data_IF_529565445396
#
_entry.id   IF_529565445396
#
_cell.length_a   1.000
_cell.length_b   1.000
_cell.length_c   1.000
_cell.angle_alpha   90.00
_cell.angle_beta   90.00
_cell.angle_gamma   90.00
#
_symmetry.space_group_name_H-M   'P 1'
#
loop_
_entity.id
_entity.type
_entity.pdbx_description
1 polymer ?
#
# COMPACT_ATOMS: atom_id res chain seq x y z
N UNK A 1 10.65 17.43 -0.64
CA UNK A 1 9.58 17.08 0.36
C UNK A 1 9.62 15.74 0.49
N UNK A 2 9.26 15.22 1.56
CA UNK A 2 9.43 13.77 1.47
C UNK A 2 7.60 13.18 0.77
N UNK A 3 7.55 12.08 0.79
CA UNK A 3 6.37 11.91 0.05
C UNK A 3 5.68 12.16 0.45
N UNK A 4 4.18 12.64 -0.29
CA UNK A 4 2.68 13.15 0.22
C UNK A 4 1.94 12.14 -0.38
N UNK A 5 1.42 11.68 0.93
CA UNK A 5 0.17 10.26 0.63
C UNK A 5 -1.10 11.14 0.29
N UNK A 6 -1.42 12.50 0.23
CA UNK A 6 -2.74 12.91 -0.49
C UNK A 6 -2.71 12.96 -2.09
N UNK A 7 -1.22 13.59 -2.35
CA UNK A 7 -0.99 13.43 -3.91
C UNK A 7 -0.98 12.21 -4.10
N UNK A 8 -0.07 11.18 -3.87
CA UNK A 8 -0.20 9.87 -4.44
C UNK A 8 -1.61 9.06 -4.15
N UNK A 9 -2.31 9.09 -3.45
CA UNK A 9 -3.62 8.45 -3.35
C UNK A 9 -4.86 8.88 -4.40
N UNK A 10 -4.30 10.22 -4.73
CA UNK A 10 -5.36 10.99 -5.94
C UNK A 10 -4.51 9.86 -6.99
N UNK A 11 -3.53 9.53 -7.45
CA UNK A 11 -3.48 8.53 -8.48
C UNK A 11 -4.21 7.28 -8.80
N UNK A 12 -4.89 6.95 -7.50
CA UNK A 12 -5.59 5.41 -7.47
C UNK A 12 -6.67 5.44 -7.95
N UNK A 13 -7.42 6.48 -7.69
CA UNK A 13 -9.19 6.61 -8.54
C UNK A 13 -9.92 5.99 -6.85
N UNK A 14 -9.31 6.31 -5.56
CA UNK A 14 -10.31 6.34 -4.72
C UNK A 14 -11.46 7.01 -4.69
N UNK A 15 -12.61 6.44 -4.59
CA UNK A 15 -13.86 6.53 -4.25
C UNK A 15 -14.61 6.27 -3.46
N UNK A 16 -15.46 7.04 -2.67
CA UNK A 16 -16.38 6.73 -1.64
C UNK A 16 -16.82 4.99 -1.45
N UNK A 17 -17.27 4.44 -0.75
CA UNK A 17 -17.49 3.03 -0.60
C UNK A 17 -16.23 1.81 -0.65
N UNK A 18 -14.92 2.47 -1.48
CA UNK A 18 -14.20 1.15 -1.83
C UNK A 18 -13.64 1.00 -0.77
N UNK A 19 -12.90 -0.46 -0.72
CA UNK A 19 -12.37 -1.01 0.09
C UNK A 19 -11.12 -1.18 -0.40
N UNK A 20 -10.19 -0.49 0.49
CA UNK A 20 -8.61 -0.62 0.47
C UNK A 20 -7.62 -1.26 1.04
N UNK A 21 -6.57 -1.54 1.24
CA UNK A 21 -5.65 -2.26 1.99
C UNK A 21 -4.87 -1.73 1.68
N UNK A 22 -3.93 -1.52 3.01
CA UNK A 22 -2.41 -0.13 2.96
C UNK A 22 -1.64 -1.76 3.70
N UNK A 23 -0.72 -1.82 3.15
CA UNK A 23 0.20 -3.00 3.01
C UNK A 23 1.82 -2.23 3.79
N UNK A 24 2.16 -2.76 4.92
CA UNK A 24 3.28 -1.98 6.15
C UNK A 24 2.74 -1.03 5.92
N UNK A 25 1.39 -0.63 6.78
CA UNK A 25 0.57 0.35 7.01
C UNK A 25 1.77 1.52 8.08
N UNK A 26 2.43 1.22 8.55
CA UNK A 26 3.69 1.32 9.86
C UNK A 26 2.34 2.28 11.06
N UNK A 27 2.96 4.08 11.02
CA UNK A 27 2.44 4.55 11.88
C UNK A 27 0.74 5.01 10.97
N UNK A 28 0.56 4.49 10.15
CA UNK A 28 -0.62 4.88 9.19
C UNK A 28 -0.72 5.86 8.50
N UNK A 29 -0.15 6.42 8.18
CA UNK A 29 0.01 8.27 7.35
C UNK A 29 -1.07 7.58 6.06
N UNK A 30 -1.13 6.59 4.86
CA UNK A 30 -2.09 6.15 4.23
C UNK A 30 -3.41 5.75 4.14
N UNK A 31 -3.07 5.03 5.47
CA UNK A 31 -4.46 4.52 5.77
C UNK A 31 -5.29 5.87 6.31
N UNK A 32 -4.78 6.37 7.44
CA UNK A 32 -6.04 7.53 7.53
C UNK A 32 -6.25 8.37 6.83
N UNK A 33 -5.46 9.07 5.70
CA UNK A 33 -6.12 10.04 4.79
C UNK A 33 -6.54 8.98 3.38
N UNK A 34 -6.88 7.73 2.99
CA UNK A 34 -7.84 7.07 2.16
C UNK A 34 -8.97 6.74 3.27
N UNK A 35 -9.45 6.28 4.54
CA UNK A 35 -10.28 6.15 5.66
C UNK A 35 -11.36 7.47 5.39
N UNK A 36 -10.54 8.90 4.95
CA UNK A 36 -11.30 10.10 4.80
C UNK A 36 -11.92 10.19 3.47
N UNK A 37 -11.39 9.42 2.25
CA UNK A 37 -11.48 9.53 0.97
C UNK A 37 -12.48 8.30 1.04
N UNK A 38 -12.97 7.28 1.55
CA UNK A 38 -13.44 6.02 1.24
C UNK A 38 -15.08 6.31 2.01
N UNK A 39 -14.77 7.18 2.71
CA UNK A 39 -16.22 7.76 3.80
C UNK A 39 -16.70 6.48 4.60
N UNK A 40 -17.77 6.56 5.20
CA UNK A 40 -17.98 6.14 6.15
C UNK A 40 -18.45 4.59 5.61
N UNK A 41 -19.38 4.42 3.78
CA UNK A 41 -19.49 3.38 3.76
C UNK A 41 -18.27 2.19 3.06
N UNK A 42 -17.15 3.09 2.92
CA UNK A 42 -15.83 2.38 3.06
C UNK A 42 -14.86 1.73 4.16
N UNK A 43 -13.82 0.79 3.52
CA UNK A 43 -13.14 0.40 4.79
C UNK A 43 -12.05 0.49 4.35
N UNK A 44 -10.87 0.50 5.10
CA UNK A 44 -9.62 -0.08 5.19
C UNK A 44 -8.83 -0.97 5.95
N UNK A 45 -8.20 -1.64 5.49
CA UNK A 45 -7.60 -2.80 6.50
C UNK A 45 -5.73 -2.42 6.26
N UNK A 46 -5.66 -1.50 7.41
CA UNK A 46 -3.96 -1.42 8.13
C UNK A 46 -3.34 -3.26 8.12
N UNK A 47 -2.69 -3.13 6.90
CA UNK A 47 -1.72 -4.37 7.39
C UNK A 47 -0.68 -4.18 8.15
N UNK A 48 -0.14 -4.86 9.11
CA UNK A 48 1.50 -4.55 9.52
C UNK A 48 1.71 -6.07 9.96
N UNK A 49 3.18 -6.08 10.48
CA UNK A 49 3.60 -6.93 11.15
C UNK A 49 3.53 -7.14 12.49
N UNK A 50 3.85 -5.36 12.71
CA UNK A 50 4.09 -4.60 14.11
C UNK A 50 3.27 -4.05 14.76
N UNK A 51 2.38 -4.86 15.78
CA UNK A 51 1.18 -4.78 16.69
C UNK A 51 1.11 -3.28 17.06
N UNK A 52 2.51 -2.46 17.95
CA UNK A 52 2.43 -1.36 18.46
C UNK A 52 2.16 -0.07 17.71
N UNK A 53 2.59 -0.60 16.07
CA UNK A 53 2.56 0.20 14.87
C UNK A 53 0.72 0.34 14.73
N UNK A 54 0.23 -0.73 14.73
CA UNK A 54 -1.39 -0.94 14.36
C UNK A 54 -2.37 -0.70 15.34
N UNK A 55 -1.72 -0.41 17.18
CA UNK A 55 -2.23 0.38 17.90
C UNK A 55 -2.34 2.33 17.56
N UNK A 56 -1.24 2.01 17.54
CA UNK A 56 -1.08 4.14 17.22
C UNK A 56 -2.21 4.00 15.85
N UNK A 57 -2.28 3.85 14.49
CA UNK A 57 -3.15 3.72 13.83
C UNK A 57 -4.70 3.35 14.06
N UNK A 58 -4.88 2.53 15.37
CA UNK A 58 -6.18 2.28 15.57
C UNK A 58 -6.67 3.83 16.24
N UNK A 59 -5.97 4.17 17.18
CA UNK A 59 -5.91 5.54 18.25
C UNK A 59 -6.16 6.46 17.54
N UNK A 60 -5.10 6.84 16.52
CA UNK A 60 -5.45 7.74 15.53
C UNK A 60 -6.57 7.76 14.78
N UNK A 61 -6.96 7.21 14.34
CA UNK A 61 -7.98 6.58 13.27
C UNK A 61 -9.88 7.38 14.90
N UNK A 62 -9.30 6.44 15.47
CA UNK A 62 -10.58 7.19 16.96
C UNK A 62 -10.37 8.67 17.30
N UNK A 63 -9.52 9.18 17.20
CA UNK A 63 -8.69 10.51 17.53
C UNK A 63 -9.10 11.30 16.82
N UNK A 64 -9.56 11.09 15.03
CA UNK A 64 -9.99 11.61 14.08
C UNK A 64 -11.32 11.57 13.95
N UNK A 65 -12.03 10.72 14.83
CA UNK A 65 -13.56 10.13 14.43
C UNK A 65 -13.82 9.10 12.75
N UNK A 66 -12.48 8.29 12.66
CA UNK A 66 -12.52 7.39 11.15
C UNK A 66 -12.60 6.42 12.12
N UNK A 67 -14.28 5.25 11.67
CA UNK A 67 -14.93 4.22 12.25
C UNK A 67 -14.73 3.29 11.01
N UNK A 68 -13.91 3.25 10.13
CA UNK A 68 -13.64 2.74 8.62
C UNK A 68 -12.36 2.31 8.28
N UNK A 69 -11.55 1.91 9.54
CA UNK A 69 -10.66 1.09 9.51
C UNK A 69 -10.03 0.08 10.36
N UNK A 70 -9.59 -1.10 10.14
CA UNK A 70 -9.55 -2.32 10.25
C UNK A 70 -8.22 -2.64 10.49
N UNK A 71 -7.90 -3.00 11.64
CA UNK A 71 -6.05 -3.01 11.70
C UNK A 71 -6.06 -4.37 11.63
N UNK A 72 -4.89 -5.06 10.93
CA UNK A 72 -4.58 -6.90 10.63
C UNK A 72 -3.21 -6.72 10.91
N UNK A 73 -3.12 -7.43 12.03
CA UNK A 73 -1.77 -7.89 12.40
C UNK A 73 -1.46 -9.16 11.25
N UNK A 74 -1.03 -8.89 10.68
CA UNK A 74 -0.54 -9.76 9.81
C UNK A 74 1.03 -9.68 8.71
N UNK A 75 1.20 -10.41 8.14
CA UNK A 75 2.53 -10.65 7.04
C UNK A 75 2.12 -10.63 5.98
N UNK A 76 2.36 -9.80 4.83
CA UNK A 76 1.84 -9.80 3.40
C UNK A 76 3.28 -10.54 2.57
N UNK A 77 4.02 -11.11 3.32
CA UNK A 77 5.41 -11.47 2.40
C UNK A 77 5.14 -13.50 2.30
N UNK A 78 3.86 -13.79 3.12
CA UNK A 78 3.11 -14.85 2.97
C UNK A 78 1.87 -15.16 2.06
N UNK A 79 1.87 -15.76 1.08
CA UNK A 79 0.20 -15.94 0.59
C UNK A 79 -0.88 -16.39 1.63
N UNK A 80 -2.01 -15.82 1.51
CA UNK A 80 -2.76 -15.59 2.82
C UNK A 80 -2.29 -15.12 4.21
N UNK A 81 -1.35 -14.74 4.14
CA UNK A 81 -0.86 -14.16 5.21
C UNK A 81 -1.49 -12.82 5.86
N UNK A 82 -1.71 -12.20 4.96
CA UNK A 82 -2.42 -11.10 5.63
C UNK A 82 -4.00 -11.32 6.32
N UNK A 83 -4.54 -12.94 6.19
CA UNK A 83 -5.65 -13.33 6.55
C UNK A 83 -7.27 -12.45 5.84
N UNK A 84 -6.85 -11.53 5.27
CA UNK A 84 -7.76 -11.31 4.06
C UNK A 84 -8.35 -12.04 3.19
N UNK A 85 -9.47 -11.93 3.10
CA UNK A 85 -9.90 -12.86 1.95
C UNK A 85 -9.65 -12.42 0.25
N UNK A 86 -9.65 -13.39 -0.35
CA UNK A 86 -9.45 -13.06 -1.54
C UNK A 86 -10.71 -12.49 -2.32
N UNK A 87 -10.23 -11.22 -3.20
CA UNK A 87 -10.81 -10.35 -3.79
C UNK A 87 -11.91 -9.33 -3.44
N UNK A 88 -10.64 -8.96 -1.87
CA UNK A 88 -11.78 -7.95 -1.08
C UNK A 88 -11.49 -6.66 -0.97
N UNK A 89 -10.02 -6.44 -2.12
CA UNK A 89 -9.69 -4.69 -1.82
C UNK A 89 -10.41 -4.00 -3.48
N UNK A 90 -10.55 -3.38 -3.42
CA UNK A 90 -10.76 -2.38 -4.81
C UNK A 90 -9.54 -1.87 -5.59
N UNK A 91 -8.55 -1.06 -4.14
CA UNK A 91 -6.99 -0.53 -4.20
C UNK A 91 -6.23 -1.40 -3.16
N UNK A 92 -5.10 -1.57 -3.62
CA UNK A 92 -3.64 -1.75 -2.57
C UNK A 92 -3.04 -0.78 -2.53
N UNK A 93 -2.43 -0.62 -1.13
CA UNK A 93 -1.45 0.62 -0.80
C UNK A 93 0.20 -0.09 -0.37
N UNK A 94 1.21 -0.27 -1.35
CA UNK A 94 2.47 -0.52 -0.89
C UNK A 94 3.76 0.60 -0.19
N UNK A 95 3.26 1.26 0.84
CA UNK A 95 4.45 2.43 1.10
C UNK A 95 5.71 2.46 1.25
N UNK A 96 7.06 2.60 1.41
CA UNK A 96 8.11 2.55 1.65
C UNK A 96 8.31 0.88 2.55
N UNK A 97 7.65 -0.05 1.68
CA UNK A 97 7.81 -1.20 2.47
C UNK A 97 8.68 -2.38 1.77
N UNK A 98 8.91 -1.87 0.19
CA UNK A 98 9.52 -3.08 -0.80
C UNK A 98 11.29 -3.07 -0.39
N UNK A 99 12.12 -2.50 -0.21
CA UNK A 99 13.42 -2.21 0.75
C UNK A 99 13.32 -3.57 1.70
N UNK A 100 11.95 -3.52 2.86
CA UNK A 100 12.30 -4.49 3.87
C UNK A 100 11.49 -6.01 3.16
N UNK A 101 11.62 -6.23 2.62
CA UNK A 101 10.49 -7.21 1.44
C UNK A 101 11.84 -8.34 1.55
N UNK A 102 11.85 -9.54 1.52
CA UNK A 102 13.04 -10.41 1.65
C UNK A 102 11.81 -11.75 0.45
N UNK A 103 10.70 -11.90 0.09
CA UNK A 103 10.14 -12.73 -0.29
C UNK A 103 9.22 -12.11 -1.43
N UNK A 104 9.85 -11.16 -2.46
CA UNK A 104 9.10 -10.58 -3.46
C UNK A 104 7.87 -11.29 -4.27
N UNK A 105 8.49 -12.63 -5.06
CA UNK A 105 7.13 -13.27 -5.35
C UNK A 105 6.09 -13.54 -3.90
N UNK A 106 6.18 -14.09 -3.36
CA UNK A 106 4.97 -14.18 -2.74
C UNK A 106 4.36 -12.85 -1.79
N UNK A 107 5.36 -11.40 -1.72
CA UNK A 107 4.24 -10.52 -1.03
C UNK A 107 3.41 -10.07 -2.62
N UNK A 108 4.21 -9.66 -3.96
CA UNK A 108 3.07 -9.73 -5.34
C UNK A 108 1.72 -10.67 -5.41
N UNK A 109 2.43 -11.55 -5.28
CA UNK A 109 1.09 -13.05 -5.35
C UNK A 109 -0.11 -12.36 -4.46
N UNK A 110 0.50 -12.27 -2.76
CA UNK A 110 -0.54 -11.63 -1.86
C UNK A 110 -1.25 -10.70 -2.54
N UNK A 111 -0.61 -9.64 -2.87
CA UNK A 111 -1.17 -8.32 -3.43
C UNK A 111 -2.42 -8.66 -4.65
N UNK A 112 -1.65 -9.58 -5.28
CA UNK A 112 -3.08 -10.18 -6.71
C UNK A 112 -3.76 -10.53 -5.94
N UNK A 113 -3.63 -11.87 -4.92
CA UNK A 113 -4.61 -12.83 -4.48
C UNK A 113 -5.91 -11.97 -3.64
N UNK A 114 -5.52 -10.38 -2.97
CA UNK A 114 -6.40 -9.84 -2.26
C UNK A 114 -7.28 -8.73 -3.26
N UNK A 115 -6.70 -8.69 -4.01
CA UNK A 115 -6.93 -7.62 -5.20
C UNK A 115 -8.36 -8.30 -5.72
N UNK A 116 -9.33 -7.22 -5.93
CA UNK A 116 -10.35 -7.52 -7.14
C UNK A 116 -10.01 -7.72 -8.80
N UNK A 117 -10.90 -8.23 -10.07
CA UNK A 117 -10.04 -7.99 -10.83
C UNK A 117 -10.44 -6.66 -11.60
N UNK A 118 -9.35 -6.17 -12.20
CA UNK A 118 -9.09 -4.35 -12.39
C UNK A 118 -9.06 -4.02 -10.85
N UNK A 119 -8.89 -4.38 -10.02
CA UNK A 119 -8.29 -3.62 -9.06
C UNK A 119 -7.09 -3.11 -9.36
N UNK A 120 -6.53 -1.86 -8.68
CA UNK A 120 -5.02 -1.07 -8.36
C UNK A 120 -4.30 -1.46 -7.31
N UNK A 121 -2.92 -1.42 -7.89
CA UNK A 121 -2.02 -1.23 -6.78
C UNK A 121 -1.27 0.20 -6.96
N UNK A 122 -1.28 0.51 -5.41
CA UNK A 122 0.37 1.95 -5.58
C UNK A 122 1.43 1.17 -4.86
N UNK A 123 2.17 1.43 -5.63
CA UNK A 123 3.63 1.73 -4.82
C UNK A 123 4.43 2.71 -5.03
N UNK A 124 4.76 2.87 -3.62
CA UNK A 124 5.77 4.21 -3.70
C UNK A 124 7.01 3.66 -2.58
N UNK A 125 7.87 3.85 -3.58
CA UNK A 125 9.35 3.51 -2.28
C UNK A 125 10.52 4.56 -2.87
N UNK A 126 11.78 4.36 -2.20
CA UNK A 126 13.07 4.90 -2.49
C UNK A 126 13.21 5.09 -4.03
N UNK A 127 14.32 6.17 -4.44
CA UNK A 127 14.41 6.37 -5.52
C UNK A 127 15.70 6.27 -5.05
N UNK A 128 16.68 5.71 -6.58
CA UNK A 128 18.28 5.55 -6.30
C UNK A 128 18.36 6.84 -6.33
N UNK A 129 17.87 8.13 -6.99
CA UNK A 129 18.48 9.14 -6.41
C UNK A 129 18.51 9.91 -5.56
N UNK A 130 18.02 9.31 -4.57
CA UNK A 130 18.16 9.62 -3.35
C UNK A 130 19.08 9.77 -2.47
N UNK A 131 19.96 10.95 -2.12
CA UNK A 131 20.84 10.81 -0.96
C UNK A 131 20.69 10.60 0.59
N UNK A 132 19.68 10.25 0.85
CA UNK A 132 19.23 9.83 1.96
C UNK A 132 18.40 8.64 2.11
N UNK A 133 18.46 7.73 0.84
CA UNK A 133 17.94 6.66 0.92
C UNK A 133 18.35 5.29 1.82
N UNK A 134 17.69 4.34 2.16
CA UNK A 134 18.52 3.16 2.92
C UNK A 134 19.41 2.47 2.25
N UNK A 135 20.22 1.73 3.27
CA UNK A 135 21.36 0.96 2.32
C UNK A 135 20.70 0.01 0.90
N UNK A 136 19.90 -0.63 1.75
CA UNK A 136 19.00 -1.87 0.87
C UNK A 136 17.82 -0.85 -0.21
N UNK A 137 17.80 -0.47 -1.38
CA UNK A 137 16.37 -0.68 -1.89
C UNK A 137 16.37 -1.33 -3.04
N UNK A 138 14.89 -0.82 -3.39
CA UNK A 138 14.17 -1.56 -4.43
C UNK A 138 14.02 -0.33 -6.03
N UNK A 139 15.20 -0.85 -6.82
CA UNK A 139 14.63 0.32 -8.29
C UNK A 139 13.39 0.20 -8.54
N UNK A 140 13.05 1.08 -9.13
CA UNK A 140 11.43 1.48 -9.57
C UNK A 140 11.42 0.30 -11.24
N UNK A 141 12.30 -0.09 -11.80
CA UNK A 141 12.90 -0.67 -12.52
C UNK A 141 12.69 -1.70 -12.29
N UNK A 142 13.05 -2.69 -11.37
CA UNK A 142 13.01 -4.05 -10.65
C UNK A 142 11.96 -3.91 -10.49
N UNK A 143 11.05 -2.84 -9.21
CA UNK A 143 9.70 -3.20 -8.78
C UNK A 143 8.81 -3.35 -9.97
N UNK A 144 8.70 -2.61 -11.48
CA UNK A 144 8.14 -2.87 -12.03
C UNK A 144 8.08 -4.21 -12.97
N UNK A 145 9.55 -4.85 -12.98
CA UNK A 145 9.70 -6.16 -13.36
C UNK A 145 9.12 -7.14 -12.78
N UNK A 146 9.15 -6.87 -11.36
CA UNK A 146 8.68 -8.03 -10.21
C UNK A 146 6.95 -7.91 -10.72
N UNK A 147 6.11 -6.61 -10.47
CA UNK A 147 4.82 -6.88 -10.85
C UNK A 147 4.42 -7.07 -12.57
N UNK A 148 4.85 -7.29 -13.33
CA UNK A 148 4.62 -7.42 -14.52
C UNK A 148 5.08 -8.86 -14.90
N UNK A 149 6.02 -9.44 -14.19
CA UNK A 149 6.09 -10.96 -14.28
C UNK A 149 4.74 -11.73 -13.50
N UNK A 150 4.25 -10.84 -12.76
CA UNK A 150 3.19 -11.58 -12.02
C UNK A 150 1.74 -11.39 -12.74
N UNK A 151 1.66 -10.72 -13.62
CA UNK A 151 0.76 -9.90 -14.49
C UNK A 151 -0.10 -9.28 -14.24
N UNK A 152 0.50 -8.45 -13.75
CA UNK A 152 0.08 -6.57 -13.28
C UNK A 152 0.63 -5.50 -14.49
N UNK A 153 -0.27 -4.79 -15.32
CA UNK A 153 -0.04 -3.92 -16.19
C UNK A 153 0.12 -2.95 -15.72
N UNK A 154 1.70 -1.83 -15.62
CA UNK A 154 1.69 -0.56 -15.55
C UNK A 154 0.68 0.20 -15.99
N UNK A 155 -0.11 1.20 -15.06
CA UNK A 155 -0.85 2.04 -15.80
C UNK A 155 -0.16 3.72 -15.86
N UNK A 156 0.61 4.06 -14.51
CA UNK A 156 1.41 5.01 -14.37
C UNK A 156 2.55 5.16 -13.88
N UNK A 157 3.77 5.64 -13.80
CA UNK A 157 4.95 5.91 -13.25
C UNK A 157 5.13 7.25 -13.09
N UNK A 158 5.63 7.78 -11.38
CA UNK A 158 5.57 9.09 -11.49
C UNK A 158 6.10 9.55 -10.47
N UNK A 159 7.04 10.48 -10.11
CA UNK A 159 8.13 10.98 -9.02
C UNK A 159 6.50 11.33 -7.43
N UNK A 160 6.96 10.54 -6.72
CA UNK A 160 6.39 10.47 -5.70
C UNK A 160 6.79 11.27 -4.43
N UNK A 161 7.43 12.38 -4.94
CA UNK A 161 8.42 13.41 -4.26
C UNK A 161 9.77 13.39 -4.04
N UNK A 162 10.84 14.32 -3.61
CA UNK A 162 12.11 14.34 -4.10
C UNK A 162 12.97 13.24 -3.71
N UNK A 163 12.87 12.06 -3.01
CA UNK A 163 12.97 11.14 -2.55
C UNK A 163 12.53 9.77 -3.15
N UNK A 164 11.09 9.40 -3.52
CA UNK A 164 10.64 8.53 -3.94
C UNK A 164 10.30 8.33 -5.25
N UNK A 165 10.05 6.99 -5.26
CA UNK A 165 9.42 6.59 -6.99
C UNK A 165 7.71 6.49 -6.49
N UNK A 166 6.96 6.62 -7.86
CA UNK A 166 5.62 6.17 -7.67
C UNK A 166 5.11 5.26 -8.91
N UNK A 167 4.54 3.94 -8.77
CA UNK A 167 3.92 3.17 -9.64
C UNK A 167 3.17 2.86 -9.45
N UNK A 168 1.52 2.71 -10.30
CA UNK A 168 0.47 1.84 -10.19
C UNK A 168 0.25 1.24 -11.59
N UNK A 169 -0.43 0.09 -10.77
CA UNK A 169 -0.57 -1.54 -11.49
C UNK A 169 -2.09 -1.59 -11.75
N UNK A 170 -2.47 -2.10 -12.63
CA UNK A 170 -3.70 -2.96 -12.74
C UNK A 170 -3.73 -3.79 -12.87
N UNK A 171 -4.70 -4.85 -12.03
CA UNK A 171 -4.82 -6.50 -12.11
C UNK A 171 -5.24 -7.09 -13.67
#
# INVERSE_FOLDING_TARGET
MFSDPVSNIAKLGINDGMKVVDLGAGSGFYSLEVAKKVGVNGRVYAVDVQKDLLDHVRSNGVALGLRNIEVVWGNAEKVGGTKLREGIADRVIASNVLFQIEKFDDFVLEIKRILKPEGKVLVVDWSELSPISPKIIVASAKAQTLFEKAGFNLEQSFNAGDHHYGLVFIR
#
